data_IF_898154968850
#
_entry.id   IF_898154968850
#
_cell.length_a   1.000
_cell.length_b   1.000
_cell.length_c   1.000
_cell.angle_alpha   90.00
_cell.angle_beta   90.00
_cell.angle_gamma   90.00
#
_symmetry.space_group_name_H-M   'P 1'
#
loop_
_entity.id
_entity.type
_entity.pdbx_description
1 polymer ?
#
# COMPACT_ATOMS: atom_id res chain seq x y z
N UNK A 1 -1.22 -7.48 -50.31
CA UNK A 1 -2.41 -6.70 -49.68
C UNK A 1 -2.99 -8.24 -49.14
N UNK A 2 -2.96 -8.27 -47.87
CA UNK A 2 -3.26 -9.58 -47.20
C UNK A 2 -4.56 -9.48 -46.05
N UNK A 3 -5.32 -9.58 -46.66
CA UNK A 3 -6.91 -9.66 -45.97
C UNK A 3 -7.16 -10.26 -44.79
N UNK A 4 -7.61 -9.57 -44.11
CA UNK A 4 -8.38 -9.20 -43.12
C UNK A 4 -8.69 -10.96 -41.90
N UNK A 5 -7.98 -10.69 -40.92
CA UNK A 5 -8.02 -11.66 -39.93
C UNK A 5 -8.89 -10.86 -38.82
N UNK A 6 -9.89 -10.25 -38.88
CA UNK A 6 -10.53 -9.56 -37.64
C UNK A 6 -11.06 -10.93 -37.04
N UNK A 7 -10.00 -11.24 -35.77
CA UNK A 7 -10.40 -12.03 -35.14
C UNK A 7 -11.45 -11.55 -34.04
N UNK A 8 -12.53 -11.61 -34.05
CA UNK A 8 -13.61 -11.60 -33.53
C UNK A 8 -13.28 -11.27 -31.98
N UNK A 9 -13.97 -10.30 -31.60
CA UNK A 9 -14.61 -9.75 -30.10
C UNK A 9 -15.37 -11.08 -29.50
N UNK A 10 -14.87 -11.55 -28.43
CA UNK A 10 -15.74 -12.13 -27.59
C UNK A 10 -15.48 -11.26 -25.88
N UNK A 11 -16.95 -10.75 -25.58
CA UNK A 11 -16.82 -9.85 -24.04
C UNK A 11 -17.11 -10.48 -23.32
N UNK A 12 -16.39 -10.57 -22.40
CA UNK A 12 -17.51 -11.14 -21.08
C UNK A 12 -16.56 -9.54 -20.19
N UNK A 13 -17.88 -8.46 -19.86
CA UNK A 13 -17.98 -7.47 -18.90
C UNK A 13 -18.32 -8.44 -17.33
N UNK A 14 -17.35 -8.56 -16.52
CA UNK A 14 -17.04 -8.61 -15.40
C UNK A 14 -18.36 -7.75 -14.32
N UNK A 15 -19.27 -8.35 -13.84
CA UNK A 15 -20.12 -7.50 -12.80
C UNK A 15 -20.04 -6.60 -11.68
N UNK A 16 -20.39 -5.43 -11.97
CA UNK A 16 -20.13 -4.54 -10.66
C UNK A 16 -20.70 -4.83 -9.30
N UNK A 17 -20.07 -5.12 -8.54
CA UNK A 17 -20.49 -5.77 -6.68
C UNK A 17 -20.76 -4.19 -5.88
N UNK A 18 -21.94 -3.89 -6.21
CA UNK A 18 -22.82 -3.09 -4.52
C UNK A 18 -22.17 -3.01 -3.67
N UNK A 19 -22.72 -1.82 -3.82
CA UNK A 19 -22.13 -0.34 -2.71
C UNK A 19 -23.45 -1.04 -1.53
N UNK A 20 -22.48 -1.02 -0.17
CA UNK A 20 -23.14 -1.31 1.33
C UNK A 20 -22.98 -0.26 2.01
N UNK A 21 -23.86 1.17 1.87
CA UNK A 21 -23.83 2.15 2.87
C UNK A 21 -24.71 2.02 4.27
N UNK A 22 -23.13 1.93 5.46
CA UNK A 22 -23.93 2.08 6.42
C UNK A 22 -23.38 2.86 7.06
N UNK A 23 -24.23 3.47 7.33
CA UNK A 23 -24.12 4.63 8.80
C UNK A 23 -24.10 3.93 10.14
N UNK A 24 -23.45 4.91 10.49
CA UNK A 24 -24.09 5.46 11.67
C UNK A 24 -23.68 7.23 12.11
N UNK A 25 -24.68 8.23 11.91
CA UNK A 25 -24.40 9.32 12.27
C UNK A 25 -24.26 9.03 14.26
N UNK A 26 -22.71 10.12 14.76
CA UNK A 26 -23.26 10.28 16.07
C UNK A 26 -22.06 11.59 16.06
N UNK A 27 -22.86 12.40 16.50
CA UNK A 27 -22.22 13.82 17.50
C UNK A 27 -21.02 14.05 17.70
N UNK A 28 -20.84 15.68 17.37
CA UNK A 28 -20.00 16.45 17.56
C UNK A 28 -19.94 16.44 19.16
N UNK A 29 -18.81 16.60 19.70
CA UNK A 29 -18.63 17.16 20.91
C UNK A 29 -17.27 17.64 21.39
N UNK A 30 -17.52 18.73 22.34
CA UNK A 30 -16.24 19.34 21.82
C UNK A 30 -15.18 19.36 23.18
N UNK A 31 -14.02 20.04 22.62
CA UNK A 31 -13.24 20.84 23.50
C UNK A 31 -12.72 19.98 24.85
N UNK A 32 -11.30 19.71 25.19
CA UNK A 32 -10.31 19.77 25.91
C UNK A 32 -11.03 18.72 27.61
N UNK A 33 -10.04 18.10 28.07
CA UNK A 33 -8.99 18.37 29.49
C UNK A 33 -8.19 16.96 29.61
N UNK A 34 -7.01 17.49 29.58
CA UNK A 34 -5.86 16.82 29.66
C UNK A 34 -6.00 16.24 31.41
N UNK A 35 -6.30 14.93 31.35
CA UNK A 35 -6.06 14.50 33.13
C UNK A 35 -5.85 13.09 33.00
N UNK A 36 -4.48 12.65 32.84
CA UNK A 36 -3.03 11.55 33.76
C UNK A 36 -3.72 10.12 33.77
N UNK A 37 -3.09 9.51 33.34
CA UNK A 37 -2.75 7.91 33.64
C UNK A 37 -3.35 7.39 34.80
N UNK A 38 -3.90 6.26 35.03
CA UNK A 38 -4.08 5.36 35.72
C UNK A 38 -4.65 3.95 35.39
N UNK A 39 -4.30 2.68 35.28
CA UNK A 39 -4.59 1.19 35.43
C UNK A 39 -5.06 0.74 34.14
N UNK A 40 -4.29 -0.42 33.86
CA UNK A 40 -4.86 -1.72 33.63
C UNK A 40 -5.10 -2.53 32.15
N UNK A 41 -4.21 -2.57 31.53
CA UNK A 41 -4.31 -3.95 30.98
C UNK A 41 -5.51 -4.41 30.21
N UNK A 42 -5.18 -4.41 28.34
CA UNK A 42 -6.09 -5.01 27.70
C UNK A 42 -4.92 -5.86 26.58
N UNK A 43 -4.23 -6.99 26.11
CA UNK A 43 -3.19 -7.36 25.43
C UNK A 43 -3.97 -7.04 24.11
N UNK A 44 -3.92 -6.51 22.85
CA UNK A 44 -3.99 -6.34 21.65
C UNK A 44 -3.57 -4.68 21.17
N UNK A 45 -2.50 -5.37 20.28
CA UNK A 45 -2.49 -4.36 18.66
C UNK A 45 -1.88 -3.02 19.01
N UNK A 46 -1.20 -2.82 18.50
CA UNK A 46 -0.81 -1.32 17.76
C UNK A 46 -0.17 -0.25 18.94
N UNK A 47 1.41 -0.38 18.93
CA UNK A 47 1.84 1.25 19.89
C UNK A 47 1.61 2.05 18.64
N UNK A 48 0.67 3.43 18.59
CA UNK A 48 0.31 4.14 18.21
C UNK A 48 1.37 5.25 18.87
N UNK A 49 2.62 4.85 18.56
CA UNK A 49 3.58 6.12 19.11
C UNK A 49 3.93 7.12 17.75
N UNK A 50 2.80 7.76 17.14
CA UNK A 50 3.40 9.01 16.72
C UNK A 50 3.75 10.07 16.75
N UNK A 51 5.43 9.79 16.55
CA UNK A 51 5.97 11.20 16.10
C UNK A 51 7.48 11.07 16.27
N UNK A 52 7.52 10.72 14.79
CA UNK A 52 9.23 11.14 14.64
C UNK A 52 8.95 11.15 13.37
N UNK A 53 9.27 12.20 12.82
CA UNK A 53 9.85 12.82 11.11
C UNK A 53 10.89 11.72 11.04
N UNK A 54 10.90 10.78 10.44
CA UNK A 54 11.57 9.92 9.54
C UNK A 54 10.88 9.23 8.53
N UNK A 55 10.62 10.05 7.94
CA UNK A 55 10.03 9.86 6.26
C UNK A 55 10.83 8.78 5.59
N UNK A 56 12.18 8.38 6.06
CA UNK A 56 13.13 7.26 5.40
C UNK A 56 12.97 5.88 6.37
N UNK A 57 12.96 6.08 7.18
CA UNK A 57 12.02 5.09 8.34
C UNK A 57 10.33 4.62 7.71
N UNK A 58 9.59 5.50 7.70
CA UNK A 58 8.21 5.24 6.99
C UNK A 58 8.19 4.44 5.91
N UNK A 59 9.37 4.99 4.89
CA UNK A 59 9.21 4.19 3.98
C UNK A 59 9.79 2.71 3.20
N UNK A 60 10.83 3.12 4.45
CA UNK A 60 11.17 1.73 4.60
C UNK A 60 10.08 0.14 5.03
N UNK A 61 9.62 0.65 5.86
CA UNK A 61 8.68 -0.10 6.91
C UNK A 61 7.46 -0.25 5.83
N UNK A 62 6.94 0.37 5.30
CA UNK A 62 5.74 0.56 3.77
C UNK A 62 6.14 0.07 2.85
N UNK A 63 7.30 -0.34 2.68
CA UNK A 63 7.55 -1.07 0.94
C UNK A 63 8.17 -3.23 2.51
N UNK A 64 8.65 -2.94 3.12
CA UNK A 64 8.33 -4.23 4.06
C UNK A 64 7.02 -4.97 4.13
N UNK A 65 5.88 -4.09 4.32
CA UNK A 65 4.87 -4.68 4.38
C UNK A 65 4.00 -4.94 3.07
N UNK A 66 4.27 -3.47 2.36
CA UNK A 66 3.91 -4.19 1.04
C UNK A 66 4.41 -5.43 0.02
N UNK A 67 5.86 -5.73 0.56
CA UNK A 67 6.09 -6.84 -0.14
C UNK A 67 5.51 -8.40 0.51
N UNK A 68 5.53 -8.18 2.19
CA UNK A 68 4.68 -9.24 2.96
C UNK A 68 3.82 -9.43 1.73
N UNK A 69 2.35 -8.21 2.11
CA UNK A 69 1.45 -8.52 1.28
C UNK A 69 1.15 -9.46 -0.33
N UNK A 70 2.36 -8.80 -0.97
CA UNK A 70 2.68 -9.16 -2.47
C UNK A 70 2.96 -10.86 -2.46
N UNK A 71 3.97 -11.45 -1.50
CA UNK A 71 3.84 -12.66 -1.04
C UNK A 71 2.74 -13.61 -0.23
N UNK A 72 1.66 -12.92 0.10
CA UNK A 72 0.62 -13.56 0.57
C UNK A 72 -0.81 -13.16 -0.41
N UNK A 73 -0.37 -12.77 -1.62
CA UNK A 73 -1.59 -12.62 -2.49
C UNK A 73 -2.22 -11.63 -2.48
N UNK A 74 -2.07 -10.91 -1.38
CA UNK A 74 -2.85 -9.77 -0.61
C UNK A 74 -2.77 -8.52 -1.35
N UNK A 75 -3.54 -8.81 -2.94
CA UNK A 75 -2.95 -7.10 -3.86
C UNK A 75 -3.40 -5.76 -3.20
N UNK A 76 -4.35 -5.53 -2.59
CA UNK A 76 -5.04 -4.70 -1.51
C UNK A 76 -4.66 -4.00 -1.02
N UNK A 77 -4.00 -5.27 0.51
CA UNK A 77 -3.21 -4.32 1.40
C UNK A 77 -1.75 -3.80 0.48
N UNK A 78 -1.08 -4.71 -0.35
CA UNK A 78 -0.01 -4.42 -1.47
C UNK A 78 0.08 -3.11 -2.23
N UNK A 79 -0.81 -2.97 -2.45
CA UNK A 79 -1.38 -1.59 -2.93
C UNK A 79 -1.34 -0.35 -2.33
N UNK A 80 -2.52 -0.48 -1.42
CA UNK A 80 -2.13 0.39 -0.05
C UNK A 80 -0.75 0.69 0.93
N UNK A 81 0.02 -0.31 0.79
CA UNK A 81 1.38 -0.59 1.46
C UNK A 81 2.00 0.41 0.25
N UNK A 82 2.13 -0.02 -1.17
CA UNK A 82 3.35 0.91 -1.68
C UNK A 82 2.66 1.75 -1.97
N UNK A 83 1.78 2.23 -2.39
CA UNK A 83 0.98 3.78 -2.66
C UNK A 83 1.83 4.86 -1.34
N UNK A 84 1.43 4.39 0.05
CA UNK A 84 2.37 4.83 1.23
C UNK A 84 3.83 4.75 0.93
N UNK A 85 4.78 4.18 0.84
CA UNK A 85 5.38 3.79 0.36
C UNK A 85 6.10 5.00 -0.61
N UNK A 86 5.50 4.99 -1.62
CA UNK A 86 6.17 6.21 -2.76
C UNK A 86 5.69 7.80 -2.57
N UNK A 87 5.39 7.82 -1.43
CA UNK A 87 4.73 9.28 -1.05
C UNK A 87 5.96 9.66 -0.01
N UNK A 88 6.00 8.31 1.09
CA UNK A 88 7.31 8.26 2.01
C UNK A 88 8.76 8.40 0.99
N UNK A 89 8.99 8.32 0.19
CA UNK A 89 10.29 8.04 -1.00
C UNK A 89 10.01 9.78 -1.67
N UNK A 90 9.43 10.76 -1.47
CA UNK A 90 9.58 11.82 -1.93
C UNK A 90 11.38 12.56 -1.76
N UNK A 91 12.22 12.07 -1.08
CA UNK A 91 13.36 12.34 -1.14
C UNK A 91 14.48 11.40 -0.95
N UNK A 92 13.89 9.90 -1.21
CA UNK A 92 14.81 8.97 -1.71
C UNK A 92 15.57 8.76 -2.31
N UNK A 93 16.99 8.29 -2.78
CA UNK A 93 17.86 7.80 -3.75
C UNK A 93 16.67 7.82 -5.12
N UNK A 94 17.15 8.45 -6.29
CA UNK A 94 16.98 8.24 -7.01
C UNK A 94 17.38 6.58 -8.07
N UNK A 95 17.99 6.27 -7.55
CA UNK A 95 17.86 4.34 -7.42
C UNK A 95 17.08 3.48 -7.18
N UNK A 96 16.30 3.72 -5.87
CA UNK A 96 15.22 3.59 -4.60
C UNK A 96 13.94 3.54 -5.08
N UNK A 97 14.08 5.00 -6.07
CA UNK A 97 12.61 5.43 -6.28
C UNK A 97 12.59 4.45 -8.19
N UNK A 98 13.55 4.65 -8.84
CA UNK A 98 13.57 3.70 -9.93
C UNK A 98 13.19 2.43 -9.86
N UNK A 99 13.64 1.82 -8.62
CA UNK A 99 13.15 0.00 -8.67
C UNK A 99 11.70 -0.08 -8.21
N UNK A 100 11.54 1.17 -7.29
CA UNK A 100 10.34 1.21 -6.95
C UNK A 100 9.13 1.23 -7.72
N UNK A 101 9.59 1.84 -9.10
CA UNK A 101 8.13 2.30 -10.16
C UNK A 101 8.63 0.61 -11.25
N UNK A 102 9.65 0.64 -11.44
CA UNK A 102 9.49 -0.29 -11.73
C UNK A 102 8.62 -1.73 -11.25
N UNK A 103 9.22 -2.16 -9.93
CA UNK A 103 8.21 -2.60 -9.00
C UNK A 103 6.69 -2.12 -9.42
N UNK A 104 6.18 -1.33 -8.95
CA UNK A 104 4.86 -0.81 -9.55
C UNK A 104 4.44 -1.25 -10.85
N UNK A 105 5.02 -0.91 -11.78
CA UNK A 105 4.66 -1.41 -12.91
C UNK A 105 4.39 -3.17 -13.24
N UNK A 106 5.57 -4.02 -12.90
CA UNK A 106 5.42 -5.37 -12.65
C UNK A 106 4.17 -5.93 -11.43
N UNK A 107 4.03 -4.89 -10.22
CA UNK A 107 2.93 -4.89 -9.94
C UNK A 107 1.31 -4.92 -10.72
N UNK A 108 1.14 -3.66 -11.23
CA UNK A 108 0.16 -3.53 -11.64
C UNK A 108 0.00 -4.07 -13.56
N UNK A 109 1.07 -4.98 -13.89
CA UNK A 109 0.87 -6.17 -14.71
C UNK A 109 0.42 -7.56 -14.54
N UNK A 110 0.63 -7.64 -13.16
CA UNK A 110 -0.01 -9.08 -12.57
C UNK A 110 1.81 -9.77 -12.43
N UNK A 111 2.41 -9.15 -12.61
CA UNK A 111 4.07 -10.07 -12.07
C UNK A 111 4.50 -9.84 -10.65
N UNK A 112 4.12 -10.37 -9.39
CA UNK A 112 3.99 -10.51 -8.53
C UNK A 112 5.75 -10.48 -8.11
N UNK A 113 6.06 -11.33 -8.78
CA UNK A 113 7.33 -12.11 -8.81
C UNK A 113 8.73 -10.58 -9.02
N UNK A 114 8.10 -10.17 -9.93
CA UNK A 114 9.06 -9.07 -10.57
C UNK A 114 8.80 -7.75 -10.02
N UNK A 115 7.11 -8.01 -9.05
CA UNK A 115 7.11 -7.27 -8.02
C UNK A 115 7.91 -6.91 -7.11
N UNK A 116 7.78 -8.35 -6.34
CA UNK A 116 8.97 -8.13 -5.17
C UNK A 116 10.17 -8.24 -5.43
N UNK A 117 10.89 -8.55 -6.93
CA UNK A 117 12.19 -8.29 -6.71
C UNK A 117 12.65 -7.21 -7.20
N UNK A 118 11.81 -6.07 -7.60
CA UNK A 118 12.43 -4.52 -7.86
C UNK A 118 11.96 -3.93 -6.44
N UNK A 119 10.93 -3.92 -5.64
CA UNK A 119 10.61 -3.84 -4.33
C UNK A 119 11.85 -4.38 -2.89
N UNK A 120 12.38 -5.24 -3.52
CA UNK A 120 13.47 -5.35 -2.67
C UNK A 120 15.02 -4.78 -2.63
N UNK A 121 15.26 -4.38 -4.28
CA UNK A 121 16.11 -3.71 -4.29
C UNK A 121 16.05 -2.13 -3.79
N UNK A 122 14.25 -1.76 -4.42
CA UNK A 122 14.26 -0.55 -3.58
C UNK A 122 14.33 -0.20 -1.78
N UNK A 123 14.22 -1.33 -1.39
CA UNK A 123 14.40 -1.35 0.12
C UNK A 123 15.86 -1.44 0.65
N UNK A 124 16.69 -2.23 -0.52
CA UNK A 124 17.87 -2.16 -0.18
C UNK A 124 18.87 -0.56 -0.41
N UNK A 125 18.26 -0.07 -1.56
CA UNK A 125 18.41 1.24 -1.87
C UNK A 125 18.29 2.34 -0.88
N UNK A 126 17.13 1.94 0.06
CA UNK A 126 16.79 3.00 0.88
C UNK A 126 17.84 2.80 2.10
N UNK A 127 18.49 1.91 2.49
CA UNK A 127 19.53 1.84 3.77
C UNK A 127 18.63 0.93 4.97
#
# INVERSE_FOLDING_TARGET
>A
MVNRMYAMLLVIASIASLLVIGGPTSILAQNMTNLTAGTNMTNGTSSANMTTSDTSGSAKMHLEEGIKALKSGDNDAARTHLDAAKLAMANAPAEAMKHFEEGMKAFNDGDSKGAIMHMNFAEQALG
#
